data_IF_341021717169
#
_entry.id   IF_341021717169
#
_cell.length_a   1.000
_cell.length_b   1.000
_cell.length_c   1.000
_cell.angle_alpha   90.00
_cell.angle_beta   90.00
_cell.angle_gamma   90.00
#
_symmetry.space_group_name_H-M   'P 1'
#
loop_
_entity.id
_entity.type
_entity.pdbx_description
1 polymer ?
#
# COMPACT_ATOMS: atom_id res chain seq x y z
N UNK A 1 -11.78 6.29 8.58
CA UNK A 1 -10.39 5.91 8.24
C UNK A 1 -9.79 5.09 9.35
N UNK A 2 -9.40 3.83 9.43
CA UNK A 2 -8.11 2.96 10.44
C UNK A 2 -6.85 3.31 10.24
N UNK A 3 -6.03 3.07 10.72
CA UNK A 3 -4.69 3.43 10.67
C UNK A 3 -4.26 1.67 11.00
N UNK A 4 -3.42 1.06 10.56
CA UNK A 4 -2.87 -0.01 10.92
C UNK A 4 -1.19 0.37 10.86
N UNK A 5 -0.51 0.46 12.07
CA UNK A 5 0.46 0.42 12.33
C UNK A 5 1.63 -0.59 11.87
N UNK A 6 2.71 -0.02 10.84
CA UNK A 6 3.96 -1.09 10.61
C UNK A 6 4.97 -1.13 11.10
N UNK A 7 5.37 -2.44 10.97
CA UNK A 7 6.98 -2.42 12.05
C UNK A 7 7.90 -2.70 11.24
N UNK A 8 8.49 -1.92 11.37
CA UNK A 8 10.25 -2.13 11.04
C UNK A 8 10.93 -3.30 11.39
N UNK A 9 11.53 -4.14 11.50
CA UNK A 9 12.38 -4.90 11.99
C UNK A 9 13.86 -4.61 11.91
N UNK A 10 14.34 -3.66 11.14
CA UNK A 10 15.44 -3.14 11.39
C UNK A 10 15.31 -1.73 12.23
N UNK A 11 14.69 -1.23 12.18
CA UNK A 11 14.96 -0.17 12.65
C UNK A 11 14.22 -0.55 14.52
N UNK A 12 13.49 -1.47 14.73
CA UNK A 12 12.70 -2.52 15.52
C UNK A 12 11.69 -1.65 16.65
N UNK A 13 11.12 -0.29 15.40
CA UNK A 13 9.82 0.78 15.66
C UNK A 13 8.52 0.50 14.56
N UNK A 14 8.11 0.99 14.91
CA UNK A 14 6.54 1.43 14.06
C UNK A 14 7.45 2.79 13.48
N UNK A 15 7.30 2.58 11.77
CA UNK A 15 7.55 3.89 10.67
C UNK A 15 6.50 4.02 9.84
N UNK A 16 5.23 3.38 9.57
CA UNK A 16 4.47 3.98 8.50
C UNK A 16 3.23 3.18 9.17
N UNK A 17 2.46 4.07 8.93
CA UNK A 17 0.62 3.79 8.82
C UNK A 17 -0.01 3.41 7.61
N UNK A 18 -1.06 2.38 7.61
CA UNK A 18 -1.38 1.69 6.52
C UNK A 18 -2.64 2.36 7.16
N UNK A 19 -3.43 3.12 6.09
CA UNK A 19 -4.83 3.75 6.20
C UNK A 19 -5.82 2.66 4.94
N UNK A 20 -6.51 2.14 6.33
CA UNK A 20 -7.61 0.85 5.99
C UNK A 20 -8.95 1.83 5.73
N UNK A 21 -9.77 2.01 4.90
CA UNK A 21 -11.04 1.93 4.51
C UNK A 21 -11.81 1.40 5.42
N UNK A 22 -12.89 2.16 6.00
CA UNK A 22 -13.95 1.16 6.78
C UNK A 22 -15.28 1.46 6.99
N UNK A 23 -16.35 0.76 6.42
CA UNK A 23 -17.71 0.61 6.11
C UNK A 23 -18.68 0.61 7.44
N UNK A 24 -19.27 1.29 7.99
CA UNK A 24 -20.48 0.66 8.87
C UNK A 24 -21.84 1.15 8.96
N UNK A 25 -22.82 0.22 8.13
CA UNK A 25 -23.80 0.34 7.60
C UNK A 25 -24.62 0.39 9.18
N UNK A 26 -25.89 1.16 9.32
CA UNK A 26 -27.08 1.35 10.78
C UNK A 26 -27.12 -0.26 10.89
N UNK A 27 -27.63 -0.94 9.96
CA UNK A 27 -28.61 -2.06 10.05
C UNK A 27 -27.42 -3.36 9.68
N UNK A 28 -26.69 -3.22 9.00
CA UNK A 28 -25.75 -4.82 8.83
C UNK A 28 -24.61 -4.17 9.37
N UNK A 29 -24.43 -3.52 10.05
CA UNK A 29 -22.99 -3.41 10.57
C UNK A 29 -21.63 -2.89 9.88
N UNK A 30 -20.90 -3.68 9.91
CA UNK A 30 -19.66 -3.63 9.53
C UNK A 30 -19.42 -4.45 8.17
N UNK A 31 -18.96 -3.87 7.01
CA UNK A 31 -19.41 -3.98 6.06
C UNK A 31 -17.55 -4.13 5.31
N UNK A 32 -17.25 -5.40 4.81
CA UNK A 32 -15.81 -5.46 4.89
C UNK A 32 -15.36 -4.63 3.49
N UNK A 33 -14.45 -4.12 3.54
CA UNK A 33 -13.65 -3.42 2.51
C UNK A 33 -13.85 -4.09 0.72
N UNK A 34 -13.72 -5.10 0.57
CA UNK A 34 -13.66 -5.96 -0.97
C UNK A 34 -15.20 -6.07 -0.92
N UNK A 35 -15.99 -6.10 -0.72
CA UNK A 35 -17.85 -5.78 -0.76
C UNK A 35 -17.86 -4.19 -1.46
N UNK A 36 -17.69 -3.33 -0.21
CA UNK A 36 -18.05 -2.16 -0.31
C UNK A 36 -17.08 -1.39 -1.30
N UNK A 37 -15.91 -1.31 -1.80
CA UNK A 37 -15.16 -1.17 -2.43
C UNK A 37 -16.03 -1.24 -4.16
N UNK A 38 -15.74 -2.89 -4.41
CA UNK A 38 -16.11 -3.28 -5.57
C UNK A 38 -17.64 -3.02 -5.98
N UNK A 39 -18.71 -2.57 -5.03
CA UNK A 39 -20.12 -2.29 -5.07
C UNK A 39 -19.60 -0.60 -5.73
N UNK A 40 -18.96 0.24 -4.78
CA UNK A 40 -18.47 1.66 -5.14
C UNK A 40 -17.80 1.48 -6.82
N UNK A 41 -17.34 0.61 -7.43
CA UNK A 41 -15.99 0.92 -8.70
C UNK A 41 -17.32 0.42 -9.73
N UNK A 42 -18.02 -0.50 -9.71
CA UNK A 42 -18.94 -1.31 -10.32
C UNK A 42 -20.50 -0.16 -10.50
N UNK A 43 -20.44 0.82 -9.84
CA UNK A 43 -21.33 2.23 -9.69
C UNK A 43 -20.52 3.75 -9.71
N UNK A 44 -19.58 3.48 -9.99
CA UNK A 44 -18.52 4.43 -10.65
C UNK A 44 -18.82 5.55 -9.29
N UNK A 45 -18.37 5.42 -8.50
CA UNK A 45 -18.36 5.87 -6.67
C UNK A 45 -17.26 5.68 -6.23
N UNK A 46 -16.17 5.57 -6.79
CA UNK A 46 -15.16 4.91 -5.96
C UNK A 46 -13.68 6.09 -6.05
N UNK A 47 -14.45 7.22 -6.64
CA UNK A 47 -13.67 8.30 -6.69
C UNK A 47 -13.96 9.08 -5.51
N UNK A 48 -15.56 8.84 -5.04
CA UNK A 48 -16.03 9.89 -4.20
C UNK A 48 -15.66 9.49 -2.71
N UNK A 49 -15.71 7.78 -2.73
CA UNK A 49 -14.86 7.47 -1.93
C UNK A 49 -13.37 7.59 -1.21
N UNK A 50 -12.69 7.53 -2.31
CA UNK A 50 -11.03 7.86 -2.72
C UNK A 50 -10.97 9.45 -1.47
N UNK A 51 -11.56 9.92 -2.28
CA UNK A 51 -12.09 11.74 -2.05
C UNK A 51 -11.73 11.54 -0.68
N UNK A 52 -12.98 11.15 -0.13
CA UNK A 52 -13.55 11.14 1.16
C UNK A 52 -12.40 10.51 2.24
N UNK A 53 -12.11 9.40 1.60
CA UNK A 53 -11.07 8.74 2.83
C UNK A 53 -9.43 9.61 2.93
N UNK A 54 -9.19 10.23 1.55
CA UNK A 54 -8.06 11.12 1.50
C UNK A 54 -7.98 12.50 1.65
N UNK A 55 -8.81 13.15 2.19
CA UNK A 55 -9.04 14.06 2.94
C UNK A 55 -9.39 14.09 4.30
N UNK A 56 -10.13 12.57 5.08
CA UNK A 56 -9.97 12.62 6.08
C UNK A 56 -8.33 12.40 6.58
N UNK A 57 -8.06 11.74 6.00
CA UNK A 57 -6.15 11.37 6.24
C UNK A 57 -5.45 12.40 5.97
N UNK A 58 -5.46 14.02 5.10
CA UNK A 58 -5.34 14.71 5.10
C UNK A 58 -5.33 16.03 6.33
N UNK A 59 -6.64 15.49 6.78
CA UNK A 59 -6.71 16.14 7.87
C UNK A 59 -6.32 15.59 9.24
N UNK A 60 -6.22 14.15 9.03
CA UNK A 60 -5.28 13.20 10.51
C UNK A 60 -3.96 13.90 10.81
N UNK A 61 -3.07 13.72 9.40
CA UNK A 61 -2.11 13.74 9.56
C UNK A 61 -1.53 15.49 9.98
N UNK A 62 -2.57 16.42 9.28
CA UNK A 62 -2.42 17.89 9.85
C UNK A 62 -2.88 18.13 11.34
N UNK A 63 -3.73 17.27 11.64
CA UNK A 63 -3.88 17.65 12.99
C UNK A 63 -2.92 16.92 14.17
N UNK A 64 -2.03 15.95 13.81
CA UNK A 64 -1.18 14.99 14.26
C UNK A 64 0.64 14.95 13.61
N UNK A 65 0.60 15.99 13.48
CA UNK A 65 1.77 16.12 12.31
C UNK A 65 3.02 16.25 13.36
N UNK A 66 3.21 16.18 14.74
CA UNK A 66 3.92 15.42 15.74
C UNK A 66 4.28 13.93 15.74
N UNK A 67 3.11 13.17 15.31
CA UNK A 67 3.62 11.86 15.03
C UNK A 67 4.65 11.94 13.58
N UNK A 68 4.30 12.26 12.64
CA UNK A 68 5.06 12.62 11.33
C UNK A 68 6.51 12.02 11.98
N UNK A 69 6.89 13.14 13.32
CA UNK A 69 8.59 12.99 14.00
C UNK A 69 9.24 11.58 13.76
N UNK A 70 8.10 10.98 14.07
CA UNK A 70 8.43 9.20 14.25
C UNK A 70 7.85 8.23 13.01
N UNK A 71 6.99 8.24 12.20
CA UNK A 71 6.18 7.72 11.32
C UNK A 71 6.55 8.83 9.72
N UNK A 72 7.28 7.99 8.89
CA UNK A 72 7.75 8.49 7.58
C UNK A 72 6.86 8.63 7.11
N UNK A 73 5.29 7.84 6.48
CA UNK A 73 4.61 8.00 5.45
C UNK A 73 3.20 6.96 6.27
N UNK A 74 2.19 7.90 5.91
CA UNK A 74 0.97 7.24 5.26
C UNK A 74 0.53 6.35 3.96
N UNK A 75 0.19 4.95 4.47
CA UNK A 75 0.35 3.94 3.15
C UNK A 75 -1.41 3.95 2.65
N UNK A 76 -1.80 4.35 1.28
CA UNK A 76 -3.04 4.57 0.94
C UNK A 76 -3.15 3.73 -0.24
N UNK A 77 -4.57 2.83 -0.12
CA UNK A 77 -4.72 2.08 -1.81
C UNK A 77 -4.95 2.82 -2.41
N UNK A 78 -4.92 2.76 -3.57
CA UNK A 78 -5.05 3.43 -4.52
C UNK A 78 -6.25 2.32 -5.74
N UNK A 79 -7.47 2.76 -6.18
CA UNK A 79 -8.46 2.04 -7.13
C UNK A 79 -7.47 2.07 -8.52
N UNK A 80 -7.78 0.96 -8.99
CA UNK A 80 -7.56 1.17 -10.25
C UNK A 80 -8.30 2.35 -11.32
N UNK A 81 -9.69 2.46 -10.79
CA UNK A 81 -10.76 3.78 -11.98
C UNK A 81 -9.79 5.47 -11.41
N UNK A 82 -9.15 5.35 -10.07
CA UNK A 82 -8.12 6.46 -9.86
C UNK A 82 -7.29 6.84 -10.35
N UNK A 83 -6.34 5.39 -10.92
CA UNK A 83 -5.42 5.93 -11.85
C UNK A 83 -5.67 6.34 -13.33
N UNK A 84 -6.96 5.96 -13.60
CA UNK A 84 -7.76 6.59 -14.94
C UNK A 84 -8.12 7.43 -15.04
N UNK A 85 -8.16 8.61 -13.55
CA UNK A 85 -8.43 9.95 -13.76
C UNK A 85 -8.03 10.88 -14.42
N UNK A 86 -8.25 12.03 -15.46
CA UNK A 86 -7.28 12.73 -15.65
C UNK A 86 -6.77 13.50 -14.77
N UNK A 87 -5.33 13.81 -14.94
CA UNK A 87 -4.76 14.37 -14.12
C UNK A 87 -4.91 14.01 -12.38
N UNK A 88 -4.50 12.80 -12.16
CA UNK A 88 -4.53 11.91 -11.22
C UNK A 88 -3.95 12.34 -9.92
N UNK A 89 -2.22 12.72 -10.30
CA UNK A 89 -1.39 13.06 -9.28
C UNK A 89 -1.96 14.59 -9.33
N UNK A 90 -2.11 15.33 -9.49
CA UNK A 90 -2.38 17.06 -9.37
C UNK A 90 -3.59 17.06 -8.59
N UNK A 91 -4.35 16.06 -8.97
CA UNK A 91 -6.00 15.81 -7.87
C UNK A 91 -5.66 15.45 -6.23
N UNK A 92 -4.32 14.79 -5.96
CA UNK A 92 -4.23 14.36 -4.37
C UNK A 92 -3.72 15.53 -4.45
N UNK A 93 -2.34 15.89 -4.92
CA UNK A 93 -1.65 17.18 -4.85
C UNK A 93 -2.13 18.37 -4.15
N UNK A 94 -3.08 18.87 -5.27
CA UNK A 94 -3.66 19.91 -4.57
C UNK A 94 -4.81 19.89 -3.32
N UNK A 95 -4.94 18.29 -2.72
CA UNK A 95 -5.69 18.57 -1.51
C UNK A 95 -4.52 18.13 -0.26
N UNK A 96 -3.56 17.90 -0.59
CA UNK A 96 -2.14 17.99 0.03
C UNK A 96 -2.13 19.76 0.71
N UNK A 97 -1.52 20.19 -0.70
CA UNK A 97 -1.93 21.73 -1.01
C UNK A 97 -2.40 22.84 0.37
N UNK A 98 -3.46 22.22 -0.10
CA UNK A 98 -4.57 22.95 0.68
C UNK A 98 -4.46 22.95 2.52
N UNK A 99 -3.97 21.41 2.84
CA UNK A 99 -3.36 21.11 4.60
C UNK A 99 -2.48 21.78 4.39
N UNK A 100 -1.37 21.47 3.07
CA UNK A 100 0.03 22.87 3.84
C UNK A 100 0.78 21.11 4.40
N UNK A 101 0.85 20.40 4.20
CA UNK A 101 1.29 18.76 3.65
C UNK A 101 2.38 18.83 3.03
N UNK A 102 3.30 18.11 3.73
CA UNK A 102 4.76 17.61 2.95
C UNK A 102 4.45 16.14 2.10
N UNK A 103 4.56 16.61 0.35
CA UNK A 103 4.33 15.37 0.12
C UNK A 103 4.51 14.17 0.25
N UNK A 104 5.99 13.69 0.67
CA UNK A 104 6.84 12.86 0.94
C UNK A 104 5.37 12.14 2.25
N UNK A 105 5.25 12.56 3.11
CA UNK A 105 3.71 12.14 4.03
C UNK A 105 3.33 11.08 4.06
N UNK A 106 2.81 10.70 2.50
CA UNK A 106 1.90 9.88 1.61
C UNK A 106 2.41 9.07 0.82
N UNK A 107 2.35 7.68 0.59
CA UNK A 107 3.02 7.03 0.14
C UNK A 107 1.71 6.10 -1.09
N UNK A 108 1.27 6.28 -1.80
CA UNK A 108 0.08 4.88 -2.18
C UNK A 108 0.55 3.78 -2.96
N UNK A 109 -0.52 2.86 -2.75
CA UNK A 109 -0.42 1.65 -3.02
C UNK A 109 -1.22 0.96 -4.18
N UNK A 110 -0.48 -0.17 -5.37
CA UNK A 110 -0.95 -0.14 -6.27
C UNK A 110 -1.25 -1.54 -6.47
N UNK A 111 -1.62 -2.10 -6.65
CA UNK A 111 -1.35 -3.76 -6.43
C UNK A 111 -0.82 -4.29 -7.44
N UNK A 112 -0.19 -5.53 -7.85
CA UNK A 112 0.30 -6.46 -9.20
C UNK A 112 -0.68 -6.55 -10.15
N UNK A 113 -1.27 -6.90 -10.00
CA UNK A 113 -2.80 -6.98 -11.28
C UNK A 113 -3.07 -5.96 -11.92
N UNK A 114 -3.23 -4.49 -11.21
CA UNK A 114 -3.22 -2.99 -11.63
C UNK A 114 -1.45 -2.74 -12.32
N UNK A 115 -0.53 -2.87 -11.89
CA UNK A 115 0.68 -2.33 -12.08
C UNK A 115 1.24 -3.18 -13.86
N UNK A 116 0.54 -4.42 -13.84
CA UNK A 116 0.54 -5.47 -14.83
C UNK A 116 -0.28 -4.78 -16.37
N UNK A 117 -1.51 -4.54 -15.67
CA UNK A 117 -2.49 -4.30 -17.10
C UNK A 117 -2.64 -3.25 -17.62
N UNK A 118 -1.78 -1.95 -16.98
CA UNK A 118 -1.49 -0.61 -17.35
C UNK A 118 -0.23 -0.14 -18.15
N UNK A 119 0.26 -1.13 -18.69
CA UNK A 119 1.78 -1.31 -19.16
C UNK A 119 2.26 0.66 -19.37
N UNK A 120 1.44 1.19 -20.71
CA UNK A 120 1.86 3.09 -20.73
C UNK A 120 0.94 3.81 -20.10
N UNK A 121 -0.41 4.32 -19.76
CA UNK A 121 -0.75 4.87 -18.81
C UNK A 121 -0.07 5.34 -17.46
N UNK A 122 0.03 3.65 -17.07
CA UNK A 122 0.90 3.99 -15.67
C UNK A 122 1.73 4.09 -15.54
N UNK A 123 2.68 3.92 -16.17
CA UNK A 123 3.82 4.61 -16.17
C UNK A 123 3.71 6.33 -15.71
N UNK A 124 3.44 7.09 -16.53
CA UNK A 124 3.01 8.67 -16.65
C UNK A 124 2.81 9.27 -15.29
N UNK A 125 1.71 7.67 -15.06
CA UNK A 125 1.22 8.95 -13.37
C UNK A 125 1.72 8.29 -12.62
N UNK A 126 2.28 7.24 -12.31
CA UNK A 126 3.85 6.52 -10.97
C UNK A 126 4.78 7.77 -11.48
N UNK A 127 5.33 8.29 -12.80
CA UNK A 127 6.42 9.57 -12.96
C UNK A 127 6.02 10.66 -12.26
N UNK A 128 4.66 10.82 -12.63
CA UNK A 128 4.01 12.09 -11.97
C UNK A 128 4.07 12.52 -10.47
N UNK A 129 3.60 11.37 -10.07
CA UNK A 129 3.41 11.19 -8.53
C UNK A 129 4.94 11.71 -7.87
N UNK A 130 5.95 10.37 -8.59
CA UNK A 130 7.24 10.59 -8.05
C UNK A 130 7.71 12.42 -8.53
N UNK A 131 7.85 12.49 -9.19
CA UNK A 131 7.88 13.98 -9.56
C UNK A 131 7.88 14.80 -8.99
N UNK A 132 6.10 14.48 -7.98
CA UNK A 132 6.03 15.67 -7.02
C UNK A 132 5.79 15.05 -5.30
N UNK A 133 6.87 14.58 -5.54
CA UNK A 133 7.17 14.10 -4.20
C UNK A 133 6.73 12.92 -3.17
N UNK A 134 5.33 12.30 -4.29
CA UNK A 134 4.26 10.97 -3.57
C UNK A 134 5.38 9.77 -3.88
N UNK A 135 5.65 8.83 -2.85
CA UNK A 135 5.93 7.40 -2.90
C UNK A 135 4.80 6.68 -3.73
N UNK A 136 5.31 5.82 -4.20
CA UNK A 136 4.78 4.35 -4.60
C UNK A 136 5.11 2.84 -4.24
N UNK A 137 3.89 2.12 -3.83
CA UNK A 137 4.44 1.09 -3.26
C UNK A 137 3.57 -0.30 -4.23
N UNK A 138 4.37 -1.08 -4.36
CA UNK A 138 3.77 -2.49 -5.35
C UNK A 138 3.26 -3.16 -4.06
N UNK A 139 2.18 -3.50 -3.98
CA UNK A 139 1.12 -4.40 -3.09
C UNK A 139 0.83 -5.63 -3.89
N UNK A 140 0.15 -6.73 -3.02
CA UNK A 140 0.26 -7.84 -3.13
C UNK A 140 1.22 -8.88 -4.22
N UNK A 141 2.60 -8.41 -4.48
CA UNK A 141 3.40 -8.90 -5.16
C UNK A 141 3.80 -10.29 -5.34
N UNK A 142 3.68 -11.02 -6.49
CA UNK A 142 3.80 -12.37 -5.96
C UNK A 142 2.13 -13.39 -6.03
N UNK A 143 1.16 -12.45 -5.72
CA UNK A 143 -0.32 -13.43 -5.94
C UNK A 143 -0.75 -13.66 -7.21
N UNK A 144 0.31 -13.13 -8.30
CA UNK A 144 -0.30 -13.16 -9.84
C UNK A 144 1.06 -13.70 -10.82
N UNK A 145 0.73 -13.56 -11.52
CA UNK A 145 1.79 -13.73 -13.05
C UNK A 145 2.58 -12.57 -13.27
N UNK A 146 3.14 -11.70 -12.40
CA UNK A 146 3.60 -10.38 -12.84
C UNK A 146 5.06 -11.14 -13.45
N UNK A 147 5.15 -10.11 -14.87
CA UNK A 147 6.55 -9.62 -15.45
C UNK A 147 7.11 -9.11 -14.42
N UNK A 148 8.65 -9.63 -13.63
CA UNK A 148 9.01 -8.74 -12.75
C UNK A 148 9.71 -7.64 -13.77
N UNK A 149 9.75 -7.98 -15.03
CA UNK A 149 10.59 -6.70 -16.26
C UNK A 149 9.55 -6.01 -15.87
N UNK A 150 8.48 -5.60 -15.71
CA UNK A 150 7.46 -4.46 -15.91
C UNK A 150 7.45 -3.76 -14.70
N UNK A 151 7.26 -4.10 -13.66
CA UNK A 151 7.62 -3.97 -12.24
C UNK A 151 8.64 -3.15 -11.68
N UNK A 152 9.81 -4.12 -12.22
CA UNK A 152 11.47 -3.39 -12.30
C UNK A 152 11.84 -2.18 -13.10
N UNK A 153 10.84 -1.31 -14.01
CA UNK A 153 10.75 -0.68 -14.88
C UNK A 153 10.08 0.84 -14.28
N UNK A 154 8.97 0.16 -13.22
CA UNK A 154 8.08 1.41 -11.98
C UNK A 154 8.90 1.74 -11.24
N UNK A 155 9.61 3.38 -10.86
CA UNK A 155 10.07 3.67 -10.30
C UNK A 155 8.90 3.17 -8.03
N UNK A 156 8.67 2.24 -8.09
CA UNK A 156 8.52 2.00 -6.78
C UNK A 156 9.27 1.92 -5.62
N UNK A 157 8.86 2.76 -4.70
CA UNK A 157 10.26 3.20 -3.63
C UNK A 157 9.91 1.88 -2.69
N UNK A 158 9.19 0.72 -2.48
CA UNK A 158 8.47 0.03 -1.78
C UNK A 158 7.92 -1.18 -2.25
N UNK A 159 7.89 -2.24 -2.06
CA UNK A 159 7.29 -3.91 -2.38
C UNK A 159 6.65 -4.67 -0.82
N UNK A 160 5.63 -4.65 -1.30
CA UNK A 160 4.77 -4.95 -0.33
C UNK A 160 4.88 -6.95 -1.28
N UNK A 161 4.96 -8.28 -0.22
CA UNK A 161 4.96 -9.25 -0.70
C UNK A 161 3.85 -10.25 -0.20
N UNK A 162 2.55 -10.16 -1.09
CA UNK A 162 2.35 -11.02 -0.61
C UNK A 162 2.25 -12.14 0.41
N UNK A 163 1.57 -12.50 0.52
CA UNK A 163 1.45 -13.73 1.71
C UNK A 163 1.27 -15.48 1.74
N UNK A 164 0.81 -15.51 -0.23
CA UNK A 164 0.87 -16.89 -0.26
C UNK A 164 2.61 -16.98 -1.21
N UNK A 165 3.35 -16.36 -1.65
CA UNK A 165 4.93 -16.54 -1.62
C UNK A 165 5.40 -16.73 -0.04
N UNK A 166 4.96 -15.97 0.69
CA UNK A 166 5.96 -16.59 2.25
C UNK A 166 5.22 -17.86 2.76
N UNK A 167 4.33 -18.28 2.79
CA UNK A 167 3.59 -19.83 2.74
C UNK A 167 4.37 -21.00 1.68
N UNK A 168 4.82 -20.38 0.21
CA UNK A 168 5.12 -21.51 -0.29
C UNK A 168 6.71 -21.49 -0.14
N UNK A 169 7.42 -20.54 0.58
CA UNK A 169 9.02 -20.04 0.93
C UNK A 169 8.80 -20.82 2.49
N UNK A 170 8.09 -20.90 2.99
CA UNK A 170 7.89 -21.63 4.37
C UNK A 170 7.76 -23.14 4.26
N UNK A 171 7.18 -23.53 3.15
CA UNK A 171 6.37 -25.12 3.02
C UNK A 171 7.63 -25.90 2.06
N UNK A 172 8.40 -25.31 1.78
CA UNK A 172 9.32 -26.08 0.71
C UNK A 172 10.49 -26.49 1.43
N UNK A 173 11.39 -27.51 1.54
CA UNK A 173 12.84 -27.69 1.89
C UNK A 173 13.67 -26.74 0.73
N UNK A 174 13.23 -26.06 0.13
CA UNK A 174 13.86 -24.97 -1.02
C UNK A 174 14.60 -24.01 0.31
N UNK A 175 13.54 -23.53 0.87
CA UNK A 175 14.12 -22.02 1.24
C UNK A 175 15.39 -21.53 2.30
N UNK A 176 15.86 -23.25 2.52
CA UNK A 176 17.91 -23.13 2.84
C UNK A 176 18.20 -22.39 1.82
N UNK A 177 17.86 -22.78 0.23
CA UNK A 177 19.11 -22.24 -1.07
C UNK A 177 18.59 -21.32 -1.09
N UNK A 178 17.31 -20.78 -0.91
CA UNK A 178 16.85 -19.34 -1.24
C UNK A 178 17.72 -18.18 -0.72
N UNK A 179 17.85 -18.55 0.75
CA UNK A 179 18.23 -17.34 1.92
C UNK A 179 20.16 -17.59 1.58
N UNK A 180 20.80 -18.27 0.94
CA UNK A 180 21.77 -18.09 0.31
C UNK A 180 21.64 -16.74 -1.36
N UNK A 181 20.87 -16.79 -1.91
CA UNK A 181 21.07 -16.18 -2.88
C UNK A 181 20.60 -14.86 -3.18
N UNK A 182 19.61 -14.73 -1.82
CA UNK A 182 19.37 -13.20 -1.96
C UNK A 182 20.38 -12.11 -1.50
N UNK A 183 21.19 -11.18 -1.96
CA UNK A 183 22.27 -10.61 -1.67
C UNK A 183 21.84 -9.23 -0.46
N UNK A 184 22.93 -8.80 -0.13
CA UNK A 184 22.94 -8.25 0.98
C UNK A 184 21.92 -6.85 1.07
N UNK A 185 21.08 -6.18 -0.18
CA UNK A 185 20.25 -5.27 -0.31
C UNK A 185 19.07 -5.59 -0.15
N UNK A 186 18.45 -6.78 0.24
CA UNK A 186 16.92 -7.50 0.59
C UNK A 186 17.05 -7.91 1.83
N UNK A 187 16.74 -6.91 2.80
CA UNK A 187 16.70 -7.62 4.20
C UNK A 187 16.01 -8.65 4.59
N UNK A 188 16.27 -9.77 4.48
CA UNK A 188 15.46 -11.32 4.84
C UNK A 188 15.29 -11.44 6.03
N UNK A 189 13.81 -11.26 6.37
CA UNK A 189 13.34 -11.46 7.65
C UNK A 189 14.12 -12.52 7.92
N UNK A 190 14.73 -12.91 9.71
CA UNK A 190 14.37 -14.02 10.34
C UNK A 190 13.02 -14.28 11.15
N UNK A 191 12.07 -15.07 10.36
CA UNK A 191 10.88 -14.98 11.02
C UNK A 191 10.95 -15.92 12.37
N UNK A 192 10.54 -15.86 13.21
CA UNK A 192 10.56 -16.74 14.43
C UNK A 192 9.24 -17.16 14.34
N UNK A 193 8.93 -18.69 14.62
CA UNK A 193 7.56 -19.72 14.56
C UNK A 193 6.30 -19.01 15.43
N UNK A 194 6.00 -18.39 14.50
CA UNK A 194 4.44 -17.89 15.13
C UNK A 194 3.48 -19.05 15.29
N UNK A 195 2.87 -19.21 16.36
CA UNK A 195 1.91 -20.01 16.76
C UNK A 195 0.47 -20.10 15.87
N UNK A 196 -0.18 -20.70 15.15
CA UNK A 196 -1.54 -20.95 14.12
C UNK A 196 -2.64 -20.22 15.05
N UNK A 197 -2.48 -19.78 16.48
CA UNK A 197 -3.81 -18.98 16.79
C UNK A 197 -3.59 -17.60 16.46
N UNK A 198 -2.09 -16.84 16.30
CA UNK A 198 -1.88 -15.73 15.57
C UNK A 198 -2.50 -15.09 14.70
N UNK A 199 -2.75 -15.97 13.92
CA UNK A 199 -2.59 -15.58 12.24
C UNK A 199 -4.23 -15.42 11.29
N UNK A 200 -5.17 -15.26 12.51
CA UNK A 200 -6.26 -14.53 12.56
C UNK A 200 -6.50 -13.16 12.35
N UNK A 201 -5.95 -12.63 13.34
CA UNK A 201 -5.45 -11.09 13.49
C UNK A 201 -4.73 -10.71 12.09
N UNK A 202 -4.84 -10.20 10.82
CA UNK A 202 -4.14 -10.32 9.60
C UNK A 202 -3.45 -8.64 9.82
N UNK A 203 -2.33 -9.50 10.03
CA UNK A 203 -0.87 -8.67 10.28
C UNK A 203 -0.20 -8.58 8.87
N UNK A 204 -0.06 -7.74 7.95
CA UNK A 204 0.32 -7.68 6.49
C UNK A 204 1.90 -7.36 6.66
N UNK A 205 2.99 -7.83 6.57
CA UNK A 205 4.64 -7.84 6.48
C UNK A 205 4.55 -6.98 5.52
N UNK A 206 4.99 -5.72 5.72
CA UNK A 206 5.80 -4.85 4.72
C UNK A 206 7.05 -4.66 4.78
N UNK A 207 7.72 -5.65 3.65
CA UNK A 207 9.39 -5.26 4.06
C UNK A 207 9.68 -3.55 3.55
N UNK A 208 10.42 -2.83 4.50
CA UNK A 208 10.56 -1.60 4.18
C UNK A 208 12.99 -1.76 4.01
#
# INVERSE_FOLDING_TARGET
VYYQPVYSTRNKQFVTLEALSRLKHPELGWIAPDIFIRIAEDNCLIDRISDLQFYRICRFLKEHSDLMKQIRNVKINLSPLDLMRKDCSGHFIRIMDEFGLPHEWVQFEITETVATEYNTGLCRVVEDFVKDGIGLCLDDFGSGYANLNTVMRLPFSSIKLDRSLLFDIWSSRASARLRRKFSPGISCFRLRPFSRSRMRSGVRLSMI
#
